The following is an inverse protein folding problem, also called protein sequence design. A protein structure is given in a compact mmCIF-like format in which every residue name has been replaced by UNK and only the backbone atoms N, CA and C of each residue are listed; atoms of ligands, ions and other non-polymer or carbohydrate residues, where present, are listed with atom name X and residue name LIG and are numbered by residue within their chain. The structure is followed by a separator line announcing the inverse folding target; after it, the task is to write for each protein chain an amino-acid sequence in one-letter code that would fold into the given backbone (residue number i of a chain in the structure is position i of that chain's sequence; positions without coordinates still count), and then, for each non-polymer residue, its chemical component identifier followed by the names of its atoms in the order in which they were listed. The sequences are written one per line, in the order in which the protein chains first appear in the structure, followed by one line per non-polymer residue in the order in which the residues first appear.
data_IF_144377431246
#
_entry.id   IF_144377431246
#
_cell.length_a   1.000
_cell.length_b   1.000
_cell.length_c   1.000
_cell.angle_alpha   90.00
_cell.angle_beta   90.00
_cell.angle_gamma   90.00
#
_symmetry.space_group_name_H-M   'P 1'
#
loop_
_entity.id
_entity.type
_entity.pdbx_description
1 polymer ?
#
# COMPACT_ATOMS: atom_id res chain seq x y z
N UNK A 1 -18.67 -12.22 39.51
CA UNK A 1 -17.53 -11.80 39.02
C UNK A 1 -16.69 -11.93 38.18
N UNK A 2 -16.98 -13.44 37.48
CA UNK A 2 -15.97 -13.61 36.40
C UNK A 2 -17.35 -13.26 35.21
N UNK A 3 -18.40 -13.63 35.30
CA UNK A 3 -19.41 -12.81 34.60
C UNK A 3 -19.38 -11.65 34.05
N UNK A 4 -19.07 -10.43 34.68
CA UNK A 4 -18.96 -9.29 34.74
C UNK A 4 -17.90 -8.94 34.15
N UNK A 5 -16.54 -9.59 34.42
CA UNK A 5 -14.82 -9.81 34.02
C UNK A 5 -15.07 -9.67 32.35
N UNK A 6 -15.76 -11.03 32.17
CA UNK A 6 -15.92 -11.35 31.05
C UNK A 6 -16.97 -10.37 30.08
N UNK A 7 -18.06 -9.98 30.44
CA UNK A 7 -18.99 -9.02 29.82
C UNK A 7 -17.89 -7.31 29.20
N UNK A 8 -16.89 -7.43 30.32
CA UNK A 8 -16.41 -6.08 30.05
C UNK A 8 -15.15 -5.85 29.24
N UNK A 9 -14.90 -7.28 29.22
CA UNK A 9 -13.67 -7.58 28.29
C UNK A 9 -14.18 -7.95 26.91
N UNK A 10 -15.37 -8.70 26.69
CA UNK A 10 -15.83 -7.88 25.45
C UNK A 10 -16.12 -7.35 24.87
N UNK A 11 -16.87 -6.05 25.29
CA UNK A 11 -16.95 -4.69 25.35
C UNK A 11 -15.35 -4.21 24.91
N UNK A 12 -14.75 -3.68 25.20
CA UNK A 12 -13.52 -3.51 25.76
C UNK A 12 -12.91 -4.01 23.71
N UNK A 13 -12.81 -5.03 23.87
CA UNK A 13 -12.13 -6.19 22.38
C UNK A 13 -12.95 -5.62 21.35
N UNK A 14 -14.35 -5.93 21.64
CA UNK A 14 -15.04 -4.98 20.24
C UNK A 14 -15.37 -3.69 19.87
N UNK A 15 -14.80 -2.87 20.84
CA UNK A 15 -14.34 -1.72 20.49
C UNK A 15 -12.88 -1.03 20.08
N UNK A 16 -11.99 -1.99 20.07
CA UNK A 16 -10.38 -1.98 19.76
C UNK A 16 -10.65 -2.74 18.74
N UNK A 17 -11.09 -3.84 18.53
CA UNK A 17 -11.57 -4.20 16.90
C UNK A 17 -12.28 -3.55 15.73
N UNK A 18 -13.15 -2.42 16.44
CA UNK A 18 -13.81 -1.22 15.65
C UNK A 18 -13.21 -0.40 15.05
N UNK A 19 -12.22 -0.23 16.12
CA UNK A 19 -11.05 1.67 16.04
C UNK A 19 -9.97 0.27 14.76
N UNK A 20 -9.76 -0.80 14.84
CA UNK A 20 -8.41 -1.55 14.26
C UNK A 20 -9.23 -1.30 12.70
N UNK A 21 -10.36 -1.99 12.87
CA UNK A 21 -11.08 -1.84 11.39
C UNK A 21 -11.28 -0.80 10.50
N UNK A 22 -11.54 0.46 11.26
CA UNK A 22 -11.84 1.55 10.63
C UNK A 22 -9.91 2.12 10.10
N UNK A 23 -9.21 1.88 10.94
CA UNK A 23 -8.07 2.65 10.75
C UNK A 23 -7.54 2.08 9.35
N UNK A 24 -7.71 0.95 9.55
CA UNK A 24 -6.78 -0.34 8.55
C UNK A 24 -7.61 -0.20 7.35
N UNK A 25 -9.00 0.28 7.05
CA UNK A 25 -10.00 0.64 5.76
C UNK A 25 -9.33 2.06 5.09
N UNK A 26 -9.13 2.83 6.59
CA UNK A 26 -8.63 4.22 6.24
C UNK A 26 -7.13 4.11 5.56
N UNK A 27 -6.50 3.47 6.12
CA UNK A 27 -4.86 3.52 5.72
C UNK A 27 -5.19 2.70 4.09
N UNK A 28 -5.74 2.02 3.87
CA UNK A 28 -6.08 0.90 2.34
C UNK A 28 -6.52 2.06 1.33
N UNK A 29 -7.72 2.79 1.46
CA UNK A 29 -8.17 3.99 0.85
C UNK A 29 -7.68 5.45 0.94
N UNK A 30 -6.33 5.70 1.14
CA UNK A 30 -6.07 6.79 1.18
C UNK A 30 -4.48 6.45 0.39
N UNK A 31 -4.22 4.78 0.58
CA UNK A 31 -2.66 5.07 0.47
C UNK A 31 -2.30 4.32 -0.89
N UNK A 32 -3.88 3.32 -1.42
CA UNK A 32 -3.53 2.85 -2.61
C UNK A 32 -3.45 3.81 -4.06
N UNK A 33 -3.58 5.02 -3.82
CA UNK A 33 -3.35 6.30 -4.21
C UNK A 33 -2.04 6.52 -4.92
N UNK A 34 -0.85 6.02 -4.39
CA UNK A 34 0.29 5.88 -4.31
C UNK A 34 0.63 5.39 -5.30
N UNK A 35 2.10 5.67 -5.97
CA UNK A 35 2.24 4.82 -7.09
C UNK A 35 3.11 4.13 -6.49
N UNK A 36 3.87 4.16 -5.21
CA UNK A 36 4.85 3.34 -4.28
C UNK A 36 4.35 2.25 -3.57
N UNK A 37 2.78 2.16 -3.40
CA UNK A 37 2.32 1.90 -2.63
C UNK A 37 2.60 -0.22 -3.01
N UNK A 38 2.11 -0.26 -4.23
CA UNK A 38 3.33 -1.68 -4.86
C UNK A 38 4.33 -1.38 -4.98
N UNK A 39 5.46 -1.83 -4.28
CA UNK A 39 6.85 -2.17 -4.77
C UNK A 39 7.45 -2.38 -6.26
N UNK A 40 6.95 -3.58 -6.72
CA UNK A 40 6.99 -4.37 -7.89
C UNK A 40 6.07 -3.39 -9.05
N UNK A 41 5.39 -2.54 -8.85
CA UNK A 41 4.50 -1.52 -9.61
C UNK A 41 5.02 -0.31 -9.56
N UNK A 42 5.91 0.10 -8.41
CA UNK A 42 7.00 1.00 -8.65
C UNK A 42 7.97 0.92 -9.58
N UNK A 43 8.27 0.00 -9.33
CA UNK A 43 9.54 -0.68 -10.12
C UNK A 43 9.57 -1.10 -11.56
N UNK A 44 8.51 -1.39 -11.41
CA UNK A 44 8.20 -1.47 -13.13
C UNK A 44 7.88 -0.19 -13.72
N UNK A 45 7.30 0.70 -13.44
CA UNK A 45 7.03 1.88 -13.68
C UNK A 45 8.56 3.08 -13.62
N UNK A 46 9.15 2.79 -13.04
CA UNK A 46 10.60 3.10 -12.80
C UNK A 46 11.36 2.61 -14.39
N UNK A 47 11.38 0.88 -14.38
CA UNK A 47 11.79 0.43 -15.54
C UNK A 47 11.24 1.06 -17.17
N UNK A 48 10.26 0.87 -17.06
CA UNK A 48 9.67 1.69 -18.16
C UNK A 48 10.26 3.05 -18.71
N UNK A 49 9.90 4.06 -17.52
CA UNK A 49 10.37 4.79 -18.10
C UNK A 49 11.81 4.93 -18.31
N UNK A 50 13.14 4.34 -18.12
CA UNK A 50 14.57 3.79 -18.37
C UNK A 50 14.26 2.96 -20.02
N UNK A 51 13.11 2.20 -20.16
CA UNK A 51 13.23 1.91 -21.48
C UNK A 51 12.64 2.87 -22.66
N UNK A 52 11.74 3.94 -22.06
CA UNK A 52 11.44 4.98 -22.92
C UNK A 52 12.70 5.58 -23.03
N UNK A 53 13.54 6.34 -22.49
CA UNK A 53 15.08 6.89 -22.08
C UNK A 53 15.65 6.39 -23.35
N UNK A 54 15.85 4.94 -23.78
CA UNK A 54 16.55 4.33 -24.45
C UNK A 54 15.64 4.11 -25.92
N UNK A 55 14.00 4.45 -25.89
CA UNK A 55 13.95 4.59 -26.92
C UNK A 55 14.08 5.96 -27.84
N UNK A 56 13.53 6.95 -26.95
CA UNK A 56 14.14 7.80 -27.27
C UNK A 56 15.34 8.58 -27.82
N UNK A 57 16.41 7.99 -27.31
CA UNK A 57 17.91 7.61 -27.81
C UNK A 57 18.21 6.97 -28.91
N UNK A 58 17.55 6.16 -29.04
CA UNK A 58 17.69 5.14 -30.57
C UNK A 58 17.09 6.27 -31.55
N UNK A 59 15.92 6.87 -31.29
CA UNK A 59 15.25 7.71 -32.10
C UNK A 59 15.82 8.73 -32.96
N UNK A 60 16.47 9.43 -31.99
CA UNK A 60 17.25 10.67 -32.17
C UNK A 60 19.12 10.10 -32.98
N UNK A 61 18.91 8.78 -32.61
CA UNK A 61 20.57 8.56 -33.57
C UNK A 61 20.08 7.61 -34.70
N UNK A 62 18.74 6.80 -34.69
CA UNK A 62 18.63 6.22 -36.46
C UNK A 62 17.73 6.81 -36.90
N UNK A 63 17.01 7.90 -36.42
CA UNK A 63 15.75 8.47 -37.11
C UNK A 63 14.82 7.94 -37.15
N UNK A 64 14.70 6.73 -36.56
CA UNK A 64 13.13 6.02 -36.49
C UNK A 64 13.05 5.30 -35.08
N UNK A 65 12.25 5.00 -34.72
CA UNK A 65 11.68 3.98 -33.49
C UNK A 65 12.11 2.75 -33.75
N UNK A 66 12.75 2.01 -33.09
CA UNK A 66 13.36 0.57 -33.16
C UNK A 66 12.15 -0.20 -33.35
N UNK A 67 12.17 -1.44 -33.86
CA UNK A 67 11.39 -2.43 -34.89
C UNK A 67 10.94 -3.03 -33.34
N UNK A 68 11.85 -3.38 -32.61
CA UNK A 68 11.87 -4.45 -31.18
C UNK A 68 12.80 -3.95 -30.00
N UNK A 69 12.77 -3.70 -28.88
CA UNK A 69 12.75 -3.89 -27.96
C UNK A 69 14.82 -4.11 -27.79
N UNK A 70 14.92 -5.46 -28.04
CA UNK A 70 16.21 -6.00 -28.58
C UNK A 70 17.14 -5.16 -29.54
N UNK A 71 16.65 -4.42 -30.35
CA UNK A 71 17.53 -3.34 -31.14
C UNK A 71 17.80 -1.79 -30.20
N UNK A 72 17.67 -1.81 -29.01
CA UNK A 72 17.72 -0.82 -28.14
C UNK A 72 19.19 -1.31 -27.92
N UNK A 73 20.12 -0.40 -27.99
CA UNK A 73 21.01 -0.37 -27.79
C UNK A 73 21.64 -0.20 -26.22
N UNK A 74 22.24 -0.79 -25.34
CA UNK A 74 22.66 -0.65 -23.93
C UNK A 74 21.42 -1.15 -23.07
N UNK A 75 19.89 -1.65 -23.68
CA UNK A 75 19.32 -2.55 -22.70
C UNK A 75 19.69 -3.49 -22.06
N UNK A 76 20.61 -4.13 -22.02
CA UNK A 76 21.28 -4.69 -20.77
C UNK A 76 21.94 -3.68 -19.59
N UNK A 77 22.03 -2.65 -19.62
CA UNK A 77 21.84 -2.10 -18.20
C UNK A 77 20.59 -1.56 -17.73
N UNK A 78 19.85 -2.28 -18.14
CA UNK A 78 18.15 -2.26 -17.86
C UNK A 78 18.09 -3.50 -17.29
N UNK A 79 17.10 -3.57 -15.96
CA UNK A 79 16.65 -5.19 -15.48
C UNK A 79 16.27 -5.63 -17.36
N UNK A 80 16.69 -6.79 -17.10
CA UNK A 80 16.29 -7.44 -18.55
C UNK A 80 16.21 -9.31 -18.51
N UNK A 81 15.62 -9.58 -19.44
CA UNK A 81 15.00 -11.37 -19.10
C UNK A 81 16.82 -12.08 -19.60
N UNK A 82 16.80 -13.12 -18.96
CA UNK A 82 18.15 -13.68 -19.52
C UNK A 82 18.48 -13.56 -20.93
N UNK A 83 17.50 -13.61 -21.90
CA UNK A 83 17.65 -13.10 -23.46
C UNK A 83 17.77 -11.94 -23.70
N UNK A 84 18.07 -10.67 -22.64
CA UNK A 84 18.69 -9.80 -22.99
C UNK A 84 17.54 -8.19 -23.30
N UNK A 85 16.77 -8.74 -23.57
CA UNK A 85 15.04 -8.03 -23.48
C UNK A 85 14.42 -7.68 -22.30
N UNK A 86 14.76 -5.79 -22.31
CA UNK A 86 13.88 -5.43 -21.28
C UNK A 86 12.83 -5.36 -20.25
N UNK A 87 12.83 -6.12 -19.37
CA UNK A 87 11.82 -6.27 -18.29
C UNK A 87 11.13 -5.76 -17.34
N UNK A 88 10.04 -6.26 -16.85
CA UNK A 88 9.12 -5.65 -15.62
C UNK A 88 9.97 -6.29 -14.35
N UNK A 89 9.24 -5.99 -13.27
CA UNK A 89 9.30 -6.22 -12.04
C UNK A 89 8.83 -7.82 -11.33
N UNK A 90 8.36 -8.30 -12.61
CA UNK A 90 8.11 -9.94 -12.40
C UNK A 90 9.01 -10.58 -13.85
N UNK A 91 10.25 -9.98 -13.93
CA UNK A 91 10.90 -10.80 -14.63
C UNK A 91 10.40 -11.06 -16.14
N UNK A 92 8.96 -9.89 -16.61
CA UNK A 92 8.63 -10.81 -17.74
C UNK A 92 9.13 -9.47 -18.98
N UNK A 93 8.93 -9.88 -20.01
CA UNK A 93 9.28 -8.73 -21.29
C UNK A 93 8.30 -7.36 -20.83
N UNK A 94 8.97 -6.56 -21.29
CA UNK A 94 7.58 -5.39 -22.15
C UNK A 94 7.24 -5.67 -23.31
N UNK A 95 5.69 -5.27 -23.46
CA UNK A 95 5.10 -5.08 -24.29
C UNK A 95 5.32 -4.02 -25.20
N UNK A 96 6.29 -4.08 -26.41
CA UNK A 96 5.79 -3.05 -27.14
C UNK A 96 5.32 -3.23 -27.94
N UNK A 97 4.76 -2.07 -28.77
CA UNK A 97 3.99 -1.86 -30.32
C UNK A 97 4.51 -0.47 -30.73
N UNK A 98 5.60 -0.35 -31.68
CA UNK A 98 5.79 0.84 -32.37
C UNK A 98 4.66 0.98 -33.51
N UNK A 99 4.54 2.38 -33.80
CA UNK A 99 3.90 2.88 -34.77
C UNK A 99 4.83 3.66 -35.71
N UNK A 100 4.38 4.63 -36.58
CA UNK A 100 5.34 5.45 -37.89
C UNK A 100 5.52 6.45 -36.95
N UNK A 101 4.68 6.82 -35.85
CA UNK A 101 5.44 8.10 -34.76
C UNK A 101 5.54 7.76 -33.21
N UNK A 102 4.79 7.33 -32.68
CA UNK A 102 4.00 6.66 -31.53
C UNK A 102 4.49 5.18 -31.16
N UNK A 103 4.65 4.85 -29.66
CA UNK A 103 4.38 3.62 -29.49
C UNK A 103 3.67 3.19 -27.81
N UNK A 104 3.31 2.09 -27.71
CA UNK A 104 2.79 1.69 -26.66
C UNK A 104 3.99 1.11 -25.90
N UNK A 105 4.03 0.97 -24.44
CA UNK A 105 4.98 0.11 -23.95
C UNK A 105 3.75 0.25 -22.63
N UNK A 106 4.32 -1.01 -22.37
CA UNK A 106 3.28 -1.85 -21.17
C UNK A 106 3.22 -3.28 -20.11
N UNK A 107 3.50 -3.17 -19.35
CA UNK A 107 3.56 -4.49 -18.63
C UNK A 107 2.31 -5.01 -18.46
N UNK A 108 1.85 -6.03 -17.99
CA UNK A 108 0.47 -7.22 -17.89
C UNK A 108 0.48 -7.38 -16.31
N UNK A 109 1.15 -6.56 -15.34
CA UNK A 109 1.24 -6.47 -13.70
C UNK A 109 0.85 -8.07 -13.30
N UNK A 110 0.89 -8.40 -12.07
CA UNK A 110 1.11 -9.31 -11.66
C UNK A 110 1.03 -10.83 -11.83
N UNK A 111 -0.36 -11.12 -13.06
CA UNK A 111 -0.76 -12.10 -13.33
C UNK A 111 0.20 -12.55 -14.83
N UNK A 112 -0.18 -11.21 -15.25
CA UNK A 112 0.53 -12.15 -16.48
C UNK A 112 -0.30 -11.77 -17.93
N UNK A 113 -1.46 -11.26 -17.93
CA UNK A 113 -2.65 -11.52 -18.39
C UNK A 113 -3.27 -10.29 -18.94
N UNK A 114 -3.78 -9.92 -20.02
CA UNK A 114 -4.26 -9.44 -20.89
C UNK A 114 -5.19 -8.43 -19.52
N UNK A 115 -5.68 -7.36 -18.82
CA UNK A 115 -6.57 -6.78 -18.48
C UNK A 115 -6.43 -6.71 -17.02
N UNK A 116 -7.15 -7.25 -16.30
CA UNK A 116 -7.02 -6.80 -14.81
C UNK A 116 -7.58 -5.92 -14.03
N UNK A 117 -6.75 -6.01 -12.74
CA UNK A 117 -7.66 -4.99 -11.64
C UNK A 117 -6.42 -5.32 -10.58
N UNK A 118 -6.10 -3.90 -10.01
CA UNK A 118 -5.03 -3.52 -8.92
C UNK A 118 -3.93 -4.15 -9.25
N UNK A 119 -3.15 -5.11 -8.54
CA UNK A 119 -1.76 -5.85 -9.49
C UNK A 119 -1.74 -6.10 -10.62
N UNK A 120 -3.15 -7.11 -10.60
CA UNK A 120 -2.98 -7.62 -11.76
C UNK A 120 -3.61 -6.58 -12.96
N UNK A 121 -3.70 -5.45 -12.88
CA UNK A 121 -3.90 -4.79 -14.23
C UNK A 121 -2.60 -4.68 -14.93
N UNK A 122 -2.85 -4.32 -16.28
CA UNK A 122 -1.94 -3.60 -17.09
C UNK A 122 -0.98 -2.62 -16.47
N UNK A 123 0.10 -1.92 -16.63
CA UNK A 123 0.81 -0.93 -16.56
C UNK A 123 1.40 -0.61 -17.58
N UNK A 124 0.41 0.77 -17.94
CA UNK A 124 1.17 1.63 -19.47
C UNK A 124 1.70 2.54 -18.99
N UNK A 125 3.14 2.86 -19.75
CA UNK A 125 3.92 4.07 -19.68
C UNK A 125 3.03 5.63 -19.35
N UNK A 126 2.33 5.81 -20.09
CA UNK A 126 1.00 6.71 -20.70
C UNK A 126 0.32 6.78 -19.22
N UNK A 127 0.28 5.80 -18.31
CA UNK A 127 -0.61 6.06 -17.08
C UNK A 127 -2.33 5.79 -17.97
N UNK A 128 -2.57 5.74 -19.02
CA UNK A 128 -4.17 5.95 -19.31
C UNK A 128 -5.38 4.72 -18.70
N UNK A 129 -4.60 3.40 -17.84
CA UNK A 129 -5.09 2.80 -16.48
C UNK A 129 -4.46 2.81 -15.13
N UNK A 130 -4.40 3.94 -14.90
CA UNK A 130 -3.68 4.09 -13.49
C UNK A 130 -4.54 3.65 -12.72
N UNK A 131 -6.14 4.19 -12.72
CA UNK A 131 -7.18 3.78 -11.91
C UNK A 131 -7.66 2.40 -11.79
N UNK A 132 -7.50 2.01 -12.90
CA UNK A 132 -7.71 -0.07 -12.77
C UNK A 132 -6.45 -0.70 -11.60
N UNK A 133 -5.40 0.10 -12.06
CA UNK A 133 -4.25 -0.45 -11.33
C UNK A 133 -3.77 -0.55 -9.73
N UNK A 134 -5.15 0.28 -9.50
CA UNK A 134 -4.67 0.57 -7.76
C UNK A 134 -5.09 -0.40 -7.28
N UNK A 135 -4.47 -1.09 -6.26
CA UNK A 135 -4.57 -2.01 -5.63
C UNK A 135 -5.97 -2.23 -4.75
N UNK A 136 -7.05 -3.27 -4.97
CA UNK A 136 -7.83 -3.97 -4.61
C UNK A 136 -7.84 -3.85 -3.75
N UNK A 137 -8.80 -4.22 -2.77
CA UNK A 137 -9.17 -4.18 -1.24
C UNK A 137 -8.77 -5.62 -0.32
N UNK A 138 -9.22 -6.68 -1.46
CA UNK A 138 -8.79 -7.68 -1.54
C UNK A 138 -7.66 -8.12 -1.56
N UNK A 139 -7.05 -7.68 -2.51
CA UNK A 139 -5.35 -8.21 -2.90
C UNK A 139 -4.73 -7.51 -1.66
N UNK A 140 -4.70 -6.37 -0.77
CA UNK A 140 -4.87 -5.73 0.18
C UNK A 140 -4.54 -6.62 1.72
N UNK A 141 -5.74 -6.97 1.64
CA UNK A 141 -6.30 -7.92 2.86
C UNK A 141 -5.55 -9.19 2.87
N UNK A 142 -5.37 -9.79 1.32
CA UNK A 142 -5.10 -11.26 1.20
C UNK A 142 -3.24 -11.42 0.88
N UNK A 143 -2.70 -10.52 0.09
CA UNK A 143 -1.58 -10.19 -0.05
C UNK A 143 -0.36 -10.47 0.82
N UNK A 144 0.46 -11.85 0.69
CA UNK A 144 1.38 -11.49 1.90
C UNK A 144 3.02 -11.61 1.51
N UNK A 145 2.98 -11.00 0.86
CA UNK A 145 3.81 -10.49 -0.11
C UNK A 145 4.32 -8.60 0.13
N UNK A 146 4.90 -7.91 1.06
CA UNK A 146 5.06 -6.79 1.22
C UNK A 146 5.92 -5.93 0.10
N UNK A 147 6.44 -6.93 -1.00
CA UNK A 147 6.84 -6.28 -1.89
C UNK A 147 5.38 -5.93 -2.96
N UNK A 148 4.26 -6.47 -2.78
CA UNK A 148 2.73 -5.82 -3.63
C UNK A 148 1.69 -5.14 -2.90
N UNK A 149 1.63 -5.28 -1.25
CA UNK A 149 1.50 -4.32 -1.16
C UNK A 149 1.71 -4.06 0.59
N UNK A 150 2.26 -2.67 1.05
CA UNK A 150 2.82 -2.60 2.06
C UNK A 150 1.62 -2.54 3.50
N UNK A 151 1.52 -3.90 3.47
CA UNK A 151 0.21 -4.09 4.80
C UNK A 151 0.50 -4.28 5.87
N UNK A 152 2.10 -4.72 6.33
CA UNK A 152 2.14 -5.25 7.24
C UNK A 152 2.57 -3.93 8.30
N UNK A 153 3.06 -3.26 8.15
CA UNK A 153 2.61 -1.72 8.78
C UNK A 153 1.71 -0.81 9.27
N UNK A 154 0.92 -1.05 8.47
CA UNK A 154 -0.59 -0.84 8.91
C UNK A 154 -1.35 -1.62 9.85
N UNK A 155 -1.00 -2.98 9.58
CA UNK A 155 -1.42 -4.29 10.61
C UNK A 155 -1.02 -4.30 11.77
N UNK A 156 0.17 -3.60 12.02
CA UNK A 156 1.00 -3.76 13.48
C UNK A 156 0.40 -1.93 13.59
N UNK A 157 0.47 -1.54 13.33
CA UNK A 157 -0.04 0.37 14.00
C UNK A 157 -1.33 0.09 14.19
N UNK A 158 -2.47 -0.53 13.28
CA UNK A 158 -3.64 -0.82 13.85
C UNK A 158 -3.97 -1.51 14.66
N UNK A 159 -3.07 -2.93 15.23
CA UNK A 159 -3.32 -3.97 15.75
C UNK A 159 -2.65 -2.89 17.59
N UNK A 160 -1.79 -2.26 17.57
CA UNK A 160 -1.19 -1.57 18.38
C UNK A 160 -3.02 -0.58 18.90
N UNK A 161 -3.05 0.26 18.08
CA UNK A 161 -3.91 1.37 18.35
C UNK A 161 -5.01 0.55 19.11
N UNK A 162 -5.96 -0.59 18.44
CA UNK A 162 -6.89 -1.44 18.68
C UNK A 162 -6.97 -1.98 19.99
N UNK A 163 -5.19 -2.46 20.54
CA UNK A 163 -5.22 -2.81 21.46
C UNK A 163 -4.83 -1.84 22.55
N UNK A 164 -4.61 -0.64 22.33
CA UNK A 164 -4.66 0.08 22.96
C UNK A 164 -5.81 1.11 24.05
N UNK A 165 -7.05 0.88 22.90
CA UNK A 165 -8.17 1.42 22.85
C UNK A 165 -9.10 0.01 23.84
N UNK A 166 -8.52 -0.70 23.52
CA UNK A 166 -9.75 -1.61 24.27
C UNK A 166 -8.65 -2.00 25.97
N UNK A 167 -7.73 -1.98 25.77
CA UNK A 167 -6.86 -2.35 27.34
C UNK A 167 -7.36 -1.22 28.00
N UNK A 168 -7.50 0.47 27.33
CA UNK A 168 -7.90 1.88 28.12
C UNK A 168 -9.11 1.33 28.38
N UNK A 169 -10.21 0.97 27.64
CA UNK A 169 -11.50 0.64 27.95
C UNK A 169 -12.14 -0.60 28.83
N UNK A 170 -11.63 -1.15 28.92
CA UNK A 170 -11.48 -2.11 29.81
C UNK A 170 -11.06 -1.68 31.11
N UNK A 171 -9.64 -1.08 31.36
CA UNK A 171 -9.59 -0.24 32.40
C UNK A 171 -10.34 0.88 33.29
N UNK A 172 -10.68 1.56 32.40
CA UNK A 172 -11.88 2.27 32.76
C UNK A 172 -13.40 1.43 33.15
N UNK A 173 -14.32 0.25 32.39
CA UNK A 173 -14.97 0.13 32.91
C UNK A 173 -14.54 -0.65 34.54
N UNK A 174 -13.86 -1.35 34.03
CA UNK A 174 -13.28 -2.57 35.56
C UNK A 174 -12.81 -1.47 36.46
N UNK A 175 -12.34 0.36 36.42
CA UNK A 175 -12.00 0.95 37.83
C UNK A 175 -13.45 0.96 38.37
N UNK A 176 -14.69 1.65 37.00
CA UNK A 176 -16.14 1.83 37.57
C UNK A 176 -17.10 0.66 38.17
N UNK A 177 -16.81 -0.57 37.87
CA UNK A 177 -17.34 -1.86 38.23
C UNK A 177 -17.26 -1.85 39.52
N UNK A 178 -15.83 -1.88 39.95
CA UNK A 178 -15.85 -1.58 41.56
C UNK A 178 -15.63 -0.79 42.45
N UNK A 179 -16.09 0.32 41.83
CA UNK A 179 -16.41 1.71 42.72
C UNK A 179 -17.63 1.66 42.97
N UNK A 180 -18.62 0.69 42.10
CA UNK A 180 -20.38 1.35 42.67
C UNK A 180 -20.70 2.23 42.39
N UNK A 181 -19.78 3.13 41.17
CA UNK A 181 -19.78 4.33 41.29
C UNK A 181 -20.62 4.92 39.66
N UNK A 182 -21.47 6.08 39.82
CA UNK A 182 -21.60 6.53 38.66
C UNK A 182 -20.68 7.15 37.88
N UNK A 183 -21.24 7.00 36.55
CA UNK A 183 -20.05 8.32 35.65
C UNK A 183 -20.30 9.68 36.19
N UNK A 184 -19.16 10.06 36.44
CA UNK A 184 -19.30 11.53 36.78
C UNK A 184 -18.15 12.30 36.22
N UNK A 185 -18.66 13.42 35.45
CA UNK A 185 -18.19 14.26 34.44
C UNK A 185 -16.15 14.28 34.52
N UNK A 186 -15.83 13.90 35.96
CA UNK A 186 -14.44 13.98 35.60
C UNK A 186 -13.86 12.70 35.05
N UNK A 187 -14.53 11.44 35.07
CA UNK A 187 -14.11 10.32 34.11
C UNK A 187 -14.24 10.51 32.83
N UNK A 188 -15.26 11.61 32.45
CA UNK A 188 -15.62 12.02 30.96
C UNK A 188 -14.20 12.74 30.62
N UNK A 189 -13.66 13.77 31.20
CA UNK A 189 -12.73 14.40 31.20
C UNK A 189 -11.17 13.94 30.90
N UNK A 190 -11.06 12.97 32.11
CA UNK A 190 -10.07 11.68 32.15
C UNK A 190 -10.38 11.00 30.43
N UNK A 191 -11.28 10.46 30.25
CA UNK A 191 -11.71 9.86 29.22
C UNK A 191 -10.72 10.54 27.62
N UNK A 192 -11.49 11.62 27.46
CA UNK A 192 -11.06 12.72 26.12
C UNK A 192 -9.72 13.24 26.62
N UNK A 193 -9.23 13.55 27.50
CA UNK A 193 -7.63 13.35 27.71
C UNK A 193 -6.78 12.55 27.44
N UNK A 194 -7.24 10.82 27.55
CA UNK A 194 -6.58 9.98 27.32
C UNK A 194 -6.53 9.92 26.13
N UNK A 195 -7.30 9.60 25.51
CA UNK A 195 -7.74 9.40 23.99
C UNK A 195 -6.88 10.66 23.09
N UNK A 196 -6.76 12.27 23.64
CA UNK A 196 -5.89 12.71 23.08
C UNK A 196 -4.19 12.57 22.55
N UNK A 197 -4.01 11.93 24.40
CA UNK A 197 -2.95 11.86 24.37
C UNK A 197 -2.59 10.36 23.79
N UNK A 198 -3.68 9.56 23.38
CA UNK A 198 -3.47 8.13 22.78
C UNK A 198 -3.11 8.59 21.49
N UNK A 199 -4.34 9.26 20.93
CA UNK A 199 -4.38 9.63 19.42
C UNK A 199 -2.70 10.66 18.87
N UNK A 200 -2.17 11.60 20.01
CA UNK A 200 -1.10 12.33 19.78
C UNK A 200 -0.10 11.05 19.75
N UNK A 201 0.31 10.18 20.63
CA UNK A 201 1.16 9.54 21.47
C UNK A 201 1.07 8.55 19.35
N UNK A 202 0.06 7.61 19.14
CA UNK A 202 0.01 6.92 17.61
C UNK A 202 0.49 8.27 16.35
N UNK A 203 0.07 9.37 16.57
CA UNK A 203 0.44 10.22 15.24
C UNK A 203 1.93 10.69 15.07
N UNK A 204 3.09 10.81 16.31
CA UNK A 204 4.06 10.88 16.63
C UNK A 204 5.25 9.64 16.31
N UNK A 205 4.09 8.17 16.08
CA UNK A 205 5.10 7.00 16.28
C UNK A 205 4.94 6.87 14.54
N UNK A 206 4.26 7.33 13.78
CA UNK A 206 3.99 7.38 12.30
C UNK A 206 4.33 8.33 11.94
N UNK A 207 4.90 9.60 11.96
CA UNK A 207 5.59 10.51 11.10
C UNK A 207 6.83 9.75 10.93
N UNK A 208 7.94 9.30 11.87
CA UNK A 208 8.97 8.45 11.19
C UNK A 208 9.02 8.00 9.75
N UNK A 209 7.52 6.73 10.15
CA UNK A 209 6.84 5.81 9.14
C UNK A 209 6.85 6.77 7.19
N UNK A 210 5.93 7.79 7.96
CA UNK A 210 5.70 8.85 6.39
C UNK A 210 7.24 9.14 5.84
N UNK A 211 8.21 9.91 6.63
CA UNK A 211 9.19 10.71 6.18
C UNK A 211 10.54 9.22 5.48
N UNK A 212 10.35 8.08 6.02
CA UNK A 212 11.42 6.95 5.41
C UNK A 212 10.90 6.30 3.84
N UNK A 213 9.64 7.05 3.13
CA UNK A 213 9.26 6.78 1.91
C UNK A 213 9.60 7.95 0.96
N UNK A 214 10.38 8.81 1.23
CA UNK A 214 11.06 9.69 0.40
C UNK A 214 12.36 10.30 0.30
N UNK A 215 13.29 8.88 -0.01
CA UNK A 215 15.06 8.97 -0.57
C UNK A 215 15.26 7.23 -1.23
#
# INVERSE_FOLDING_TARGET
MLRRLLRTLTIALLCGFVIFVILFVAAWYDLRKYRDFSSRQGSTRHLMRGVELLIEKYQKEHGSLPQKLTDLPDANQIWSTPDGIPADAWDRAFQYHPRETSYELFSFGSDGKVGGIGLNADLYLDERNRKKSMVTFSQYLLSSDDSEARRNTFLHVGTMAGGFVALYIFCVLWTLERADDRMTPRHLILFAGAIVLISSAIGLFLLPVHLSSGH
#
